data_IF_390334552221
#
_entry.id   IF_390334552221
#
_cell.length_a   1.000
_cell.length_b   1.000
_cell.length_c   1.000
_cell.angle_alpha   90.00
_cell.angle_beta   90.00
_cell.angle_gamma   90.00
#
_symmetry.space_group_name_H-M   'P 1'
#
loop_
_entity.id
_entity.type
_entity.pdbx_description
1 polymer ?
#
# COMPACT_ATOMS: atom_id res chain seq x y z
N UNK A 1 3.17 11.65 -12.90
CA UNK A 1 2.46 10.66 -13.95
C UNK A 1 1.40 9.87 -12.65
N UNK A 2 0.07 10.12 -13.22
CA UNK A 2 -1.01 9.53 -12.77
C UNK A 2 -1.50 8.27 -13.43
N UNK A 3 -1.61 7.00 -12.66
CA UNK A 3 -1.71 5.97 -12.70
C UNK A 3 -3.16 5.66 -12.36
N UNK A 4 -4.17 5.74 -13.10
CA UNK A 4 -5.79 5.27 -12.26
C UNK A 4 -5.96 6.77 -12.20
N UNK A 5 -7.56 6.95 -11.25
CA UNK A 5 -8.25 8.19 -10.57
C UNK A 5 -7.85 8.30 -9.35
N UNK A 6 -7.72 9.40 -9.05
CA UNK A 6 -7.07 9.88 -7.24
C UNK A 6 -8.37 9.73 -6.63
N UNK A 7 -9.64 10.50 -7.37
CA UNK A 7 -11.33 9.92 -6.38
C UNK A 7 -11.58 8.52 -6.18
N UNK A 8 -11.05 7.75 -7.14
CA UNK A 8 -10.93 6.37 -6.69
C UNK A 8 -10.18 5.33 -5.92
N UNK A 9 -8.85 5.36 -6.80
CA UNK A 9 -7.21 4.55 -6.65
C UNK A 9 -6.33 5.43 -7.85
N UNK A 10 -5.46 5.64 -7.42
CA UNK A 10 -4.04 6.16 -8.54
C UNK A 10 -2.81 6.12 -7.58
N UNK A 11 -2.24 5.69 -8.44
CA UNK A 11 -0.32 5.78 -7.89
C UNK A 11 -0.06 7.11 -8.66
N UNK A 12 0.52 7.98 -7.75
CA UNK A 12 1.02 9.34 -8.36
C UNK A 12 2.69 8.60 -8.61
N UNK A 13 3.43 8.72 -9.88
CA UNK A 13 4.62 8.71 -9.54
C UNK A 13 5.42 9.47 -10.43
N UNK A 14 6.82 9.65 -10.16
CA UNK A 14 7.69 10.40 -11.48
C UNK A 14 8.77 10.06 -11.03
N UNK A 15 9.61 9.61 -12.29
CA UNK A 15 10.72 8.81 -12.08
C UNK A 15 11.98 10.15 -12.03
N UNK A 16 12.88 9.98 -11.58
CA UNK A 16 14.12 11.01 -11.81
C UNK A 16 15.12 10.33 -12.51
N UNK A 17 15.62 11.10 -13.56
CA UNK A 17 16.72 10.60 -14.42
C UNK A 17 17.79 10.34 -14.09
N UNK A 18 18.62 9.05 -13.69
CA UNK A 18 19.62 9.08 -13.15
C UNK A 18 21.06 8.52 -13.92
N UNK A 19 21.75 8.78 -14.00
CA UNK A 19 22.81 8.05 -15.04
C UNK A 19 23.08 6.82 -14.53
N UNK A 20 22.15 5.97 -13.95
CA UNK A 20 22.42 4.64 -13.39
C UNK A 20 22.75 3.87 -14.01
N UNK A 21 24.39 3.46 -14.32
CA UNK A 21 24.81 1.81 -15.27
C UNK A 21 24.14 0.71 -14.12
N UNK A 22 23.18 1.15 -13.35
CA UNK A 22 22.66 -0.21 -12.09
C UNK A 22 20.96 0.49 -12.52
N UNK A 23 20.46 -0.89 -12.42
CA UNK A 23 19.16 -1.27 -12.92
C UNK A 23 18.03 -0.73 -11.89
N UNK A 24 18.35 1.29 -11.24
CA UNK A 24 17.58 1.12 -10.11
C UNK A 24 16.96 2.70 -10.63
N UNK A 25 15.57 2.35 -10.51
CA UNK A 25 14.72 3.54 -10.52
C UNK A 25 14.75 4.30 -9.63
N UNK A 26 15.07 5.59 -9.42
CA UNK A 26 14.68 6.62 -8.28
C UNK A 26 13.74 7.51 -9.00
N UNK A 27 12.78 8.11 -7.71
CA UNK A 27 11.84 8.65 -8.27
C UNK A 27 10.86 9.51 -7.21
N UNK A 28 9.54 10.23 -7.11
CA UNK A 28 8.54 10.13 -6.13
C UNK A 28 7.29 9.63 -6.16
N UNK A 29 6.97 9.16 -5.61
CA UNK A 29 5.78 8.58 -5.55
C UNK A 29 4.54 8.89 -4.42
N UNK A 30 3.20 8.52 -4.53
CA UNK A 30 2.35 8.04 -3.36
C UNK A 30 1.25 7.52 -3.81
N UNK A 31 0.34 6.85 -3.18
CA UNK A 31 -0.87 6.34 -3.68
C UNK A 31 -1.97 7.31 -3.07
N UNK A 32 -2.91 7.33 -3.95
CA UNK A 32 -4.30 8.23 -3.77
C UNK A 32 -5.32 7.10 -3.09
N UNK A 33 -6.34 6.95 -2.44
CA UNK A 33 -7.09 6.25 -2.22
C UNK A 33 -8.28 7.11 -1.93
N UNK A 34 -9.54 6.91 -2.82
CA UNK A 34 -10.23 8.07 -2.53
C UNK A 34 -10.04 9.60 -2.02
N UNK A 35 -9.40 10.10 -2.70
CA UNK A 35 -8.79 11.20 -2.96
C UNK A 35 -7.84 12.10 -1.79
N UNK A 36 -7.78 10.77 -0.91
CA UNK A 36 -6.60 10.73 0.17
C UNK A 36 -5.30 10.04 0.15
N UNK A 37 -4.24 10.93 0.19
CA UNK A 37 -2.66 10.80 -0.05
C UNK A 37 -2.21 9.67 0.88
N UNK A 38 -1.68 8.60 0.42
CA UNK A 38 -1.22 8.06 1.26
C UNK A 38 0.81 7.91 0.55
N UNK A 39 1.77 8.09 1.90
CA UNK A 39 3.01 8.89 1.35
C UNK A 39 2.78 10.17 0.96
N UNK A 40 4.23 10.69 0.58
CA UNK A 40 4.26 11.87 0.22
C UNK A 40 5.43 11.90 -1.18
N UNK A 41 4.73 12.53 -1.98
CA UNK A 41 5.39 12.97 -3.64
C UNK A 41 6.83 13.99 -3.51
N UNK A 42 6.27 14.57 -2.28
CA UNK A 42 7.37 15.54 -2.25
C UNK A 42 8.59 15.24 -2.01
N UNK A 43 8.84 14.06 -1.50
CA UNK A 43 9.74 13.24 -1.04
C UNK A 43 10.93 13.13 -2.41
N UNK A 44 11.82 13.80 -1.89
CA UNK A 44 12.70 13.85 -3.40
C UNK A 44 13.33 13.08 -4.04
N UNK A 45 13.53 11.11 -3.78
CA UNK A 45 14.14 10.16 -3.99
C UNK A 45 13.85 9.20 -3.23
N UNK A 46 12.86 8.17 -4.17
CA UNK A 46 12.29 7.52 -3.49
C UNK A 46 12.90 5.80 -4.60
N UNK A 47 13.26 4.79 -4.07
CA UNK A 47 13.33 3.63 -4.99
C UNK A 47 12.55 2.93 -5.36
N UNK A 48 11.85 3.52 -7.01
CA UNK A 48 10.46 3.21 -7.10
C UNK A 48 10.25 1.20 -7.37
N UNK A 49 11.68 1.05 -7.69
CA UNK A 49 11.41 -0.42 -8.31
C UNK A 49 11.23 -1.04 -7.27
N UNK A 50 11.91 -0.80 -6.29
CA UNK A 50 11.69 -1.92 -4.61
C UNK A 50 10.04 -1.72 -4.15
N UNK A 51 9.56 -0.69 -4.53
CA UNK A 51 7.75 -0.30 -4.28
C UNK A 51 7.23 -1.05 -4.96
N UNK A 52 7.61 -1.31 -6.19
CA UNK A 52 7.21 -2.21 -7.49
C UNK A 52 7.14 -3.67 -6.98
N UNK A 53 8.22 -4.20 -6.68
CA UNK A 53 7.89 -5.60 -6.32
C UNK A 53 7.02 -5.69 -5.34
N UNK A 54 6.76 -4.86 -4.28
CA UNK A 54 5.91 -4.89 -3.12
C UNK A 54 4.57 -4.88 -4.26
N UNK A 55 4.34 -4.04 -4.68
CA UNK A 55 2.75 -4.20 -5.57
C UNK A 55 2.57 -5.44 -6.39
N UNK A 56 3.78 -5.79 -7.31
CA UNK A 56 3.58 -7.26 -7.19
C UNK A 56 3.42 -8.30 -6.95
N UNK A 57 3.81 -8.56 -5.67
CA UNK A 57 3.35 -9.26 -5.07
C UNK A 57 2.24 -9.02 -4.30
N UNK A 58 1.43 -7.49 -3.91
CA UNK A 58 0.42 -7.59 -3.22
C UNK A 58 -0.62 -7.88 -5.02
N UNK A 59 -0.21 -7.40 -6.11
CA UNK A 59 -1.49 -7.98 -6.84
C UNK A 59 -1.48 -9.44 -7.35
N UNK A 60 -0.56 -9.95 -6.34
CA UNK A 60 -0.56 -11.75 -6.86
C UNK A 60 -1.15 -12.61 -5.88
N UNK A 61 -1.26 -11.50 -4.81
CA UNK A 61 -1.79 -12.40 -3.79
C UNK A 61 -2.93 -11.65 -3.28
N UNK A 62 -3.75 -10.91 -3.86
CA UNK A 62 -5.05 -9.93 -3.75
C UNK A 62 -6.22 -10.97 -2.97
N UNK A 63 -6.21 -12.32 -3.38
CA UNK A 63 -7.10 -12.89 -3.23
C UNK A 63 -6.71 -13.67 -2.34
N UNK A 64 -5.52 -13.76 -1.59
CA UNK A 64 -5.56 -13.92 -0.28
C UNK A 64 -5.68 -13.55 0.93
N UNK A 65 -5.74 -11.96 0.69
CA UNK A 65 -5.84 -10.86 1.24
C UNK A 65 -7.43 -10.61 1.89
N UNK A 66 -8.53 -11.67 1.16
CA UNK A 66 -10.18 -11.81 1.74
C UNK A 66 -9.98 -12.09 3.16
N UNK A 67 -10.67 -11.40 3.76
CA UNK A 67 -10.97 -11.84 5.59
C UNK A 67 -12.05 -10.48 5.74
N UNK A 68 -13.07 -11.81 6.13
CA UNK A 68 -14.65 -11.36 6.21
C UNK A 68 -14.29 -10.54 8.11
N UNK A 69 -13.48 -11.09 8.60
CA UNK A 69 -13.31 -10.76 10.20
C UNK A 69 -12.63 -8.73 9.82
N UNK A 70 -11.69 -8.91 9.57
CA UNK A 70 -11.51 -7.70 9.09
C UNK A 70 -11.74 -6.77 8.71
N UNK A 71 -12.70 -7.44 7.29
CA UNK A 71 -13.44 -6.35 6.89
C UNK A 71 -15.14 -6.13 7.52
N UNK A 72 -15.04 -6.30 8.59
CA UNK A 72 -16.55 -6.22 9.30
C UNK A 72 -16.06 -5.14 10.44
N UNK A 73 -14.71 -4.59 10.40
CA UNK A 73 -14.06 -3.73 11.41
C UNK A 73 -13.95 -2.42 11.33
N UNK A 74 -14.41 -1.63 12.14
CA UNK A 74 -14.28 -0.56 11.59
C UNK A 74 -12.86 -0.19 11.09
N UNK A 75 -12.27 0.93 10.26
CA UNK A 75 -10.85 1.25 10.14
C UNK A 75 -9.66 1.51 11.28
N UNK A 76 -10.54 2.07 12.12
CA UNK A 76 -9.61 2.06 13.67
C UNK A 76 -9.26 0.92 14.11
N UNK A 77 -10.44 0.21 14.12
CA UNK A 77 -10.37 -1.39 14.84
C UNK A 77 -9.60 -2.51 14.08
N UNK A 78 -9.77 -2.35 12.66
CA UNK A 78 -8.85 -3.06 12.06
C UNK A 78 -7.68 -2.61 11.94
N UNK A 79 -6.85 -1.27 11.68
CA UNK A 79 -5.41 -0.36 12.00
C UNK A 79 -4.75 -1.20 13.53
N UNK A 80 -5.76 -0.73 14.00
CA UNK A 80 -4.89 -1.57 15.66
C UNK A 80 -4.83 -2.88 15.96
N UNK A 81 -5.75 -3.73 15.04
CA UNK A 81 -5.55 -5.47 15.52
C UNK A 81 -4.44 -5.67 14.14
N UNK A 82 -4.36 -4.94 13.48
CA UNK A 82 -3.19 -4.88 12.25
C UNK A 82 -1.24 -4.51 12.70
N UNK A 83 -2.04 -3.57 13.39
CA UNK A 83 -0.89 -2.72 14.34
C UNK A 83 -0.11 -3.43 14.89
N UNK A 84 -1.28 -4.12 15.89
CA UNK A 84 -0.53 -5.12 16.95
C UNK A 84 0.23 -5.95 16.78
N UNK A 85 -0.51 -6.64 15.24
CA UNK A 85 -0.12 -7.76 15.11
C UNK A 85 1.21 -8.17 14.08
N UNK A 86 1.65 -6.75 13.96
CA UNK A 86 2.82 -6.48 13.20
C UNK A 86 3.88 -6.52 14.00
N UNK A 87 4.24 -5.79 15.82
CA UNK A 87 4.61 -5.92 16.45
C UNK A 87 4.89 -7.05 17.21
N UNK A 88 4.16 -8.03 17.19
CA UNK A 88 3.39 -9.08 18.12
C UNK A 88 4.21 -10.56 18.24
N UNK A 89 5.37 -10.40 17.62
CA UNK A 89 5.99 -11.86 16.94
C UNK A 89 6.23 -12.76 18.42
N UNK A 90 5.32 -13.49 18.93
CA UNK A 90 5.01 -14.44 20.10
C UNK A 90 4.45 -13.93 20.75
N UNK A 91 3.55 -12.78 21.29
CA UNK A 91 2.52 -12.62 22.49
C UNK A 91 1.41 -12.82 22.08
N UNK A 92 0.73 -13.71 22.16
CA UNK A 92 -0.99 -13.90 22.20
C UNK A 92 -1.94 -12.58 22.38
N UNK A 93 -2.46 -12.55 21.66
CA UNK A 93 -3.49 -11.04 21.80
C UNK A 93 -4.80 -11.38 22.93
N UNK A 94 -4.78 -10.81 23.73
CA UNK A 94 -6.10 -10.86 24.65
C UNK A 94 -7.15 -11.69 24.09
N UNK A 95 -7.29 -10.68 22.75
CA UNK A 95 -8.51 -10.67 21.99
C UNK A 95 -8.09 -10.72 20.50
N UNK A 96 -7.65 -11.48 20.33
CA UNK A 96 -6.92 -11.45 18.44
C UNK A 96 -8.27 -12.32 17.77
N UNK A 97 -8.88 -11.30 16.83
CA UNK A 97 -9.54 -11.85 15.90
C UNK A 97 -9.07 -11.90 14.59
N UNK A 98 -7.23 -12.28 14.46
CA UNK A 98 -6.85 -12.97 13.56
C UNK A 98 -6.55 -14.35 13.86
N UNK A 99 -6.63 -14.52 15.11
CA UNK A 99 -5.61 -15.85 15.89
C UNK A 99 -4.40 -15.71 15.66
N UNK A 100 -3.31 -17.15 15.94
CA UNK A 100 -1.94 -17.34 16.28
C UNK A 100 -0.89 -16.91 15.04
N UNK A 101 -1.29 -16.27 14.03
CA UNK A 101 -0.65 -16.35 13.24
C UNK A 101 -1.11 -14.58 12.18
N UNK A 102 -0.71 -13.84 12.77
CA UNK A 102 -0.07 -12.26 11.78
C UNK A 102 0.32 -12.76 10.48
N UNK A 103 -0.30 -12.56 9.47
CA UNK A 103 0.38 -12.43 8.28
C UNK A 103 0.91 -11.07 7.62
N UNK A 104 1.76 -11.21 7.49
CA UNK A 104 2.36 -9.81 6.61
C UNK A 104 1.98 -9.49 5.22
N UNK A 105 1.48 -11.09 4.97
CA UNK A 105 0.37 -10.69 3.66
C UNK A 105 -1.15 -9.42 3.66
N UNK A 106 -0.93 -8.68 4.70
CA UNK A 106 -1.77 -7.34 4.84
C UNK A 106 -1.00 -6.29 4.96
N UNK A 107 0.28 -6.32 5.03
CA UNK A 107 1.08 -5.11 5.28
C UNK A 107 1.21 -4.34 3.55
N UNK A 108 0.59 -3.23 3.66
CA UNK A 108 0.87 -1.98 2.25
C UNK A 108 1.39 -1.15 2.06
N UNK A 109 2.52 -1.09 2.13
CA UNK A 109 4.07 -0.55 1.74
C UNK A 109 4.43 0.50 3.35
N UNK A 110 4.01 0.08 4.09
CA UNK A 110 4.31 0.56 5.75
C UNK A 110 5.82 1.00 5.39
N UNK A 111 6.63 1.82 5.45
CA UNK A 111 7.88 2.13 5.54
C UNK A 111 8.20 1.46 4.08
N UNK A 112 7.42 1.30 2.84
CA UNK A 112 7.83 0.79 1.66
C UNK A 112 8.93 1.41 0.91
N UNK A 113 9.83 2.47 1.28
CA UNK A 113 10.19 3.41 0.70
C UNK A 113 10.32 4.64 1.18
N UNK A 114 11.35 5.29 0.48
CA UNK A 114 11.24 6.59 1.10
C UNK A 114 10.00 7.92 1.04
N UNK A 115 9.12 7.51 0.28
CA UNK A 115 8.08 8.30 -0.11
C UNK A 115 6.67 7.89 0.88
N UNK A 116 7.21 6.46 1.38
CA UNK A 116 5.85 6.21 2.59
C UNK A 116 6.71 6.09 4.01
N UNK A 117 7.86 6.69 4.25
CA UNK A 117 8.58 6.58 5.64
C UNK A 117 7.61 7.48 6.51
N UNK A 118 7.61 6.82 7.68
CA UNK A 118 6.88 7.76 8.74
C UNK A 118 5.55 7.47 8.31
N UNK A 119 4.93 6.75 7.33
CA UNK A 119 3.30 5.93 6.87
C UNK A 119 3.18 4.53 7.08
N UNK A 120 2.03 4.18 7.44
CA UNK A 120 1.36 3.14 8.15
C UNK A 120 0.44 2.91 7.43
N UNK A 121 0.51 1.15 7.05
CA UNK A 121 -0.55 0.76 5.87
C UNK A 121 -0.94 -0.50 5.87
N UNK A 122 -1.93 -0.68 5.89
CA UNK A 122 -2.56 -2.08 5.43
C UNK A 122 -3.84 -2.22 4.16
N UNK A 123 -3.63 -3.40 4.04
CA UNK A 123 -4.86 -3.63 2.47
C UNK A 123 -5.54 -5.03 3.10
N UNK A 124 -7.28 -4.84 3.24
CA UNK A 124 -7.72 -6.08 3.10
C UNK A 124 -8.41 -6.05 1.93
N UNK A 125 -8.96 -7.48 1.15
CA UNK A 125 -10.09 -7.57 0.54
C UNK A 125 -11.42 -8.24 0.95
N UNK A 126 -12.37 -7.41 0.59
CA UNK A 126 -13.64 -7.86 1.21
C UNK A 126 -14.49 -7.86 -0.35
N UNK A 127 -14.60 -9.42 -0.82
CA UNK A 127 -15.20 -9.41 -2.04
C UNK A 127 -14.64 -8.92 -3.23
N UNK A 128 -15.37 -8.07 -4.14
CA UNK A 128 -15.10 -7.23 -5.03
C UNK A 128 -14.60 -5.52 -4.92
N UNK A 129 -13.95 -5.83 -3.44
CA UNK A 129 -13.31 -4.53 -2.65
C UNK A 129 -12.10 -4.52 -2.25
N UNK A 130 -11.19 -3.68 -2.21
CA UNK A 130 -9.80 -3.70 -1.61
C UNK A 130 -10.05 -2.36 -0.60
N UNK A 131 -10.38 -2.57 0.96
CA UNK A 131 -9.86 -1.67 1.76
C UNK A 131 -8.62 -1.31 1.81
N UNK A 132 -8.06 -0.22 1.90
CA UNK A 132 -6.61 0.18 2.28
C UNK A 132 -6.61 1.27 3.47
N UNK A 133 -5.97 0.74 4.67
CA UNK A 133 -6.35 1.43 5.83
C UNK A 133 -4.95 2.10 6.06
N UNK A 134 -4.69 3.12 6.36
CA UNK A 134 -3.61 4.05 6.67
C UNK A 134 -3.34 4.97 7.50
N UNK A 135 -2.22 5.71 8.26
CA UNK A 135 -1.65 6.53 8.93
C UNK A 135 -0.36 7.69 8.21
N UNK A 136 -0.30 8.51 7.95
CA UNK A 136 1.07 8.86 7.42
C UNK A 136 1.17 9.87 8.95
N UNK A 137 2.77 10.26 8.94
CA UNK A 137 3.28 10.72 9.87
C UNK A 137 2.89 11.52 11.02
N UNK A 138 2.31 10.78 12.42
CA UNK A 138 1.34 11.83 13.56
C UNK A 138 -0.22 12.04 12.88
N UNK A 139 -0.61 11.67 11.57
CA UNK A 139 -1.59 11.96 11.04
C UNK A 139 -2.82 11.14 12.38
N UNK A 140 -4.39 11.44 11.59
CA UNK A 140 -5.51 10.51 12.25
C UNK A 140 -5.79 9.41 11.52
N UNK A 141 -6.15 8.03 11.80
CA UNK A 141 -6.02 6.80 10.64
C UNK A 141 -7.22 7.41 9.80
N UNK A 142 -6.83 6.83 8.56
CA UNK A 142 -7.64 7.17 7.31
C UNK A 142 -7.45 5.97 6.76
N UNK A 143 -9.19 5.91 5.65
CA UNK A 143 -9.25 4.66 5.03
C UNK A 143 -10.00 4.87 3.61
N UNK A 144 -9.78 4.27 2.90
CA UNK A 144 -10.81 4.22 1.96
C UNK A 144 -11.00 2.51 1.06
N UNK A 145 -12.19 2.78 0.73
CA UNK A 145 -12.36 1.55 -0.23
C UNK A 145 -12.72 1.38 -1.40
N UNK A 146 -12.00 0.99 -2.27
CA UNK A 146 -11.94 0.51 -4.04
C UNK A 146 -12.45 -0.51 -4.58
N UNK A 147 -12.63 -0.35 -5.72
CA UNK A 147 -13.30 -1.76 -6.68
C UNK A 147 -11.65 -2.86 -6.36
N UNK A 148 -11.58 -4.08 -6.82
CA UNK A 148 -10.56 -4.44 -7.24
C UNK A 148 -10.27 -4.37 -8.80
N UNK A 149 -10.59 -4.12 -9.50
CA UNK A 149 -10.62 -3.97 -10.57
C UNK A 149 -9.66 -2.38 -10.92
N UNK A 150 -10.38 -1.23 -10.35
CA UNK A 150 -9.81 -0.05 -9.95
C UNK A 150 -8.10 -0.70 -9.45
N UNK A 151 -7.85 -1.08 -8.73
CA UNK A 151 -6.36 -1.09 -8.16
C UNK A 151 -6.00 -1.58 -8.61
N UNK A 152 -6.40 -3.08 -9.27
CA UNK A 152 -5.50 -4.09 -10.24
C UNK A 152 -5.04 -3.53 -11.60
N UNK A 153 -6.09 -2.56 -12.25
CA UNK A 153 -5.76 -1.63 -13.44
C UNK A 153 -4.23 -0.35 -12.84
N UNK A 154 -4.83 0.22 -11.79
CA UNK A 154 -3.55 1.13 -11.34
C UNK A 154 -2.17 0.76 -11.14
N UNK A 155 -2.37 -0.43 -10.07
CA UNK A 155 -1.40 -1.28 -10.24
C UNK A 155 -0.38 -1.50 -11.64
N UNK A 156 -1.16 -2.11 -12.26
CA UNK A 156 -0.97 -2.88 -13.39
C UNK A 156 -0.34 -1.94 -14.03
N UNK A 157 -0.85 -0.45 -14.64
CA UNK A 157 -0.29 0.12 -15.13
C UNK A 157 0.82 1.20 -14.89
N UNK A 158 0.98 1.10 -13.44
CA UNK A 158 2.10 1.87 -13.03
C UNK A 158 3.63 0.58 -13.22
N UNK A 159 3.18 -0.85 -13.25
CA UNK A 159 4.18 -1.48 -13.40
C UNK A 159 5.06 -2.01 -14.42
N UNK A 160 3.46 -1.60 -15.31
CA UNK A 160 4.47 -1.97 -17.08
C UNK A 160 5.26 -0.36 -17.05
N UNK A 161 4.83 0.44 -16.61
CA UNK A 161 5.60 1.89 -16.72
C UNK A 161 6.60 2.07 -16.19
N UNK A 162 7.01 1.49 -15.08
CA UNK A 162 8.34 1.20 -13.84
C UNK A 162 9.76 0.61 -14.83
N UNK A 163 8.88 -0.18 -16.00
CA UNK A 163 10.08 -1.36 -16.94
C UNK A 163 10.62 -0.41 -17.60
N UNK A 164 9.99 0.61 -18.00
CA UNK A 164 10.33 1.87 -19.25
C UNK A 164 10.05 3.79 -18.93
N UNK A 165 10.78 3.80 -17.94
CA UNK A 165 10.15 5.19 -17.30
C UNK A 165 10.37 6.35 -17.88
N UNK A 166 11.58 6.05 -18.40
CA UNK A 166 12.12 6.87 -19.90
C UNK A 166 11.49 7.57 -21.29
N UNK A 167 10.13 6.67 -21.47
CA UNK A 167 9.64 6.94 -22.56
C UNK A 167 8.00 7.63 -21.87
#
# INVERSE_FOLDING_TARGET
MDFGKREVFAIEAYATKVDSKRQWVFGRMCCWVNGLPLGNVNQPMCMLNVTADFLRVKLRTLDNLSNSTLSSLTARMAFKCLDQALYTEGIEPIDDPLGDNFDYRYDFLTNGGESFDGSKSFIVRAEQQVQIIFCNDGDEIQSGTVSVDAFQESVSAFLRWIETPDE
#
